data_IF_826892717934
#
_entry.id   IF_826892717934
#
_cell.length_a   1.000
_cell.length_b   1.000
_cell.length_c   1.000
_cell.angle_alpha   90.00
_cell.angle_beta   90.00
_cell.angle_gamma   90.00
#
_symmetry.space_group_name_H-M   'P 1'
#
loop_
_entity.id
_entity.type
_entity.pdbx_description
1 polymer ?
#
# COMPACT_ATOMS: atom_id res chain seq x y z
N UNK A 1 -30.19 -7.45 -2.25
CA UNK A 1 -29.38 -8.27 -2.86
C UNK A 1 -28.94 -7.01 -4.18
N UNK A 2 -27.61 -6.91 -4.49
CA UNK A 2 -27.47 -5.75 -4.64
C UNK A 2 -27.21 -6.49 -6.43
N UNK A 3 -27.08 -5.52 -7.24
CA UNK A 3 -27.49 -5.65 -9.09
C UNK A 3 -25.92 -5.13 -9.54
N UNK A 4 -25.16 -5.54 -9.85
CA UNK A 4 -24.19 -4.55 -10.85
C UNK A 4 -24.35 -4.14 -12.23
N UNK A 5 -24.30 -2.88 -12.68
CA UNK A 5 -24.93 -2.59 -13.99
C UNK A 5 -23.73 -1.75 -14.66
N UNK A 6 -23.31 -2.25 -16.22
CA UNK A 6 -22.56 -0.97 -16.75
C UNK A 6 -23.23 -1.14 -18.39
N UNK A 7 -23.27 0.45 -18.34
CA UNK A 7 -23.37 1.13 -19.56
C UNK A 7 -22.71 2.07 -20.55
N UNK A 8 -23.03 2.00 -21.56
CA UNK A 8 -21.91 3.24 -22.39
C UNK A 8 -22.71 4.40 -22.82
N UNK A 9 -22.10 5.25 -22.62
CA UNK A 9 -23.29 6.84 -22.81
C UNK A 9 -22.01 7.52 -23.88
N UNK A 10 -22.48 8.65 -24.05
CA UNK A 10 -21.93 9.65 -24.79
C UNK A 10 -22.69 11.00 -23.97
N UNK A 11 -21.23 11.44 -22.99
CA UNK A 11 -21.57 12.93 -22.72
C UNK A 11 -20.91 13.87 -23.11
N UNK A 12 -21.30 15.30 -23.58
CA UNK A 12 -20.44 16.30 -23.81
C UNK A 12 -19.55 16.58 -22.95
N UNK A 13 -18.62 16.76 -23.77
CA UNK A 13 -17.28 17.86 -22.43
C UNK A 13 -15.94 17.39 -23.26
N UNK A 14 -15.32 17.56 -22.29
CA UNK A 14 -13.35 17.76 -23.05
C UNK A 14 -12.82 16.47 -23.26
N UNK A 15 -13.33 15.09 -22.37
CA UNK A 15 -12.97 13.65 -22.11
C UNK A 15 -14.00 13.28 -23.67
N UNK A 16 -15.06 13.77 -23.41
CA UNK A 16 -15.74 12.74 -25.02
C UNK A 16 -15.02 13.61 -25.62
N UNK A 17 -14.49 14.70 -26.40
CA UNK A 17 -13.50 15.39 -27.90
C UNK A 17 -12.93 15.01 -27.71
N UNK A 18 -11.30 15.11 -26.64
CA UNK A 18 -10.22 14.33 -26.89
C UNK A 18 -10.05 12.96 -27.00
N UNK A 19 -10.73 12.34 -26.70
CA UNK A 19 -10.36 11.00 -27.14
C UNK A 19 -11.61 10.42 -28.42
N UNK A 20 -12.31 11.20 -28.50
CA UNK A 20 -12.93 10.95 -30.00
C UNK A 20 -11.79 11.46 -31.06
N UNK A 21 -11.41 12.74 -30.89
CA UNK A 21 -10.39 13.19 -31.48
C UNK A 21 -8.95 12.09 -31.93
N UNK A 22 -8.78 11.54 -30.33
CA UNK A 22 -7.52 10.62 -30.40
C UNK A 22 -8.37 8.83 -30.57
N UNK A 23 -8.63 8.42 -31.30
CA UNK A 23 -9.23 7.04 -30.96
C UNK A 23 -8.33 5.94 -29.83
N UNK A 24 -7.19 6.16 -30.18
CA UNK A 24 -6.31 5.34 -29.39
C UNK A 24 -5.58 5.80 -27.91
N UNK A 25 -6.23 7.10 -27.40
CA UNK A 25 -6.37 7.62 -26.02
C UNK A 25 -7.32 7.05 -25.20
N UNK A 26 -7.17 6.50 -24.26
CA UNK A 26 -8.01 6.11 -23.17
C UNK A 26 -7.76 6.60 -22.30
N UNK A 27 -8.82 6.85 -21.04
CA UNK A 27 -8.99 7.89 -20.44
C UNK A 27 -9.49 6.78 -18.90
N UNK A 28 -9.22 6.35 -17.89
CA UNK A 28 -9.72 5.96 -16.43
C UNK A 28 -10.08 7.37 -15.79
N UNK A 29 -11.06 8.22 -15.39
CA UNK A 29 -11.56 8.90 -14.60
C UNK A 29 -11.91 8.58 -13.54
N UNK A 30 -11.83 9.68 -11.88
CA UNK A 30 -12.06 9.07 -11.35
C UNK A 30 -12.87 10.17 -10.09
N UNK A 31 -13.84 10.90 -10.11
CA UNK A 31 -14.64 11.69 -9.64
C UNK A 31 -14.12 11.59 -8.08
N UNK A 32 -13.45 12.68 -7.38
CA UNK A 32 -13.10 12.72 -6.44
C UNK A 32 -13.63 13.98 -5.37
N UNK A 33 -14.71 14.03 -5.25
CA UNK A 33 -15.70 15.37 -5.01
C UNK A 33 -15.48 16.39 -5.99
N UNK A 34 -15.18 17.50 -6.18
CA UNK A 34 -14.80 19.01 -6.70
C UNK A 34 -13.75 18.29 -7.63
N UNK A 35 -12.54 17.12 -7.12
CA UNK A 35 -11.64 16.40 -7.83
C UNK A 35 -11.73 15.70 -9.01
N UNK A 36 -11.03 15.79 -10.03
CA UNK A 36 -10.61 14.44 -11.04
C UNK A 36 -9.62 14.26 -11.42
N UNK A 37 -9.18 12.68 -10.73
CA UNK A 37 -8.31 12.05 -11.25
C UNK A 37 -8.05 11.52 -12.80
N UNK A 38 -7.31 11.93 -13.41
CA UNK A 38 -7.43 11.08 -14.94
C UNK A 38 -6.10 9.97 -15.03
N UNK A 39 -6.13 8.72 -15.32
CA UNK A 39 -5.47 8.32 -15.80
C UNK A 39 -5.07 7.81 -17.01
N UNK A 40 -4.75 8.17 -17.87
CA UNK A 40 -4.43 8.78 -19.11
C UNK A 40 -2.97 7.45 -20.00
N UNK A 41 -3.70 6.60 -21.38
CA UNK A 41 -3.19 5.64 -21.34
C UNK A 41 -3.01 5.53 -23.32
N UNK A 42 -2.14 4.89 -23.93
CA UNK A 42 -2.16 5.12 -25.19
C UNK A 42 -1.33 5.99 -26.09
N UNK A 43 -2.37 7.20 -26.78
CA UNK A 43 -2.14 8.30 -27.68
C UNK A 43 -1.69 9.47 -26.56
N UNK A 44 -0.71 9.56 -25.49
CA UNK A 44 -0.65 10.58 -24.66
C UNK A 44 0.03 11.40 -24.79
N UNK A 45 0.84 11.50 -25.86
CA UNK A 45 1.56 12.71 -25.99
C UNK A 45 0.91 13.94 -26.39
N UNK A 46 1.57 14.98 -25.67
CA UNK A 46 1.33 16.03 -25.03
C UNK A 46 0.25 16.14 -24.23
N UNK A 47 -0.65 15.16 -23.42
CA UNK A 47 -1.73 15.39 -22.73
C UNK A 47 -1.73 16.37 -21.06
N UNK A 48 -0.18 15.89 -20.70
CA UNK A 48 0.45 16.19 -19.33
C UNK A 48 0.24 17.58 -19.81
N UNK A 49 0.12 18.79 -20.97
CA UNK A 49 0.42 19.96 -20.73
C UNK A 49 -1.27 20.60 -21.52
N UNK A 50 -2.03 19.70 -21.76
CA UNK A 50 -3.35 19.93 -22.87
C UNK A 50 -4.29 20.58 -22.11
N UNK A 51 -4.89 22.15 -22.25
CA UNK A 51 -6.22 23.05 -22.21
C UNK A 51 -7.38 21.81 -22.81
N UNK A 52 -7.36 21.02 -23.69
CA UNK A 52 -8.12 20.23 -24.27
C UNK A 52 -8.63 19.38 -23.20
N UNK A 53 -8.11 18.98 -22.24
CA UNK A 53 -8.85 17.66 -20.99
C UNK A 53 -9.27 18.65 -19.79
N UNK A 54 -9.35 20.26 -19.92
CA UNK A 54 -9.70 20.71 -18.87
C UNK A 54 -11.17 21.47 -18.90
N UNK A 55 -11.59 21.78 -20.08
CA UNK A 55 -12.46 22.57 -20.74
C UNK A 55 -12.53 23.91 -20.55
N UNK A 56 -13.26 24.70 -20.13
CA UNK A 56 -13.42 26.15 -20.09
C UNK A 56 -13.86 26.14 -18.60
N UNK A 57 -13.05 26.47 -17.51
CA UNK A 57 -12.54 26.53 -16.52
C UNK A 57 -11.92 25.37 -14.96
N UNK A 58 -11.72 23.92 -16.38
CA UNK A 58 -10.48 23.49 -15.47
C UNK A 58 -9.57 23.79 -15.09
N UNK A 59 -8.88 23.45 -13.97
CA UNK A 59 -7.38 23.28 -14.02
C UNK A 59 -6.28 22.08 -13.52
N UNK A 60 -5.40 22.07 -14.43
CA UNK A 60 -3.87 21.12 -13.83
C UNK A 60 -3.71 20.88 -12.46
N UNK A 61 -4.31 20.82 -11.73
CA UNK A 61 -3.73 21.15 -10.43
C UNK A 61 -1.95 20.17 -9.63
N UNK A 62 -2.33 19.18 -10.63
CA UNK A 62 -0.56 18.13 -10.77
C UNK A 62 -0.67 16.99 -11.97
N UNK A 63 0.40 16.71 -12.80
CA UNK A 63 0.61 15.91 -13.92
C UNK A 63 1.91 15.38 -13.40
N UNK A 64 1.57 13.98 -13.95
CA UNK A 64 2.47 12.98 -13.79
C UNK A 64 2.70 12.12 -14.83
N UNK A 65 4.03 11.84 -15.45
CA UNK A 65 3.88 11.26 -16.61
C UNK A 65 5.00 9.69 -16.09
N UNK A 66 4.80 8.36 -16.50
CA UNK A 66 5.43 7.31 -16.25
C UNK A 66 5.14 6.54 -17.14
N UNK A 67 6.54 6.29 -18.22
CA UNK A 67 6.33 5.56 -19.50
C UNK A 67 5.63 6.28 -20.36
N UNK A 68 4.30 5.63 -20.65
CA UNK A 68 3.18 5.80 -21.54
C UNK A 68 1.98 6.21 -20.69
N UNK A 69 2.11 6.20 -19.67
CA UNK A 69 0.89 6.69 -18.83
C UNK A 69 1.31 8.44 -18.38
N UNK A 70 0.44 8.84 -18.29
CA UNK A 70 -0.20 10.46 -17.92
C UNK A 70 -1.49 10.52 -16.92
N UNK A 71 -0.89 10.54 -15.88
CA UNK A 71 -2.02 11.00 -14.03
C UNK A 71 -1.78 12.58 -14.43
N UNK A 72 -3.72 12.93 -14.30
CA UNK A 72 -3.40 14.06 -13.95
C UNK A 72 -4.59 14.19 -13.10
N UNK A 73 -4.68 15.52 -12.24
CA UNK A 73 -5.42 15.81 -11.10
C UNK A 73 -5.50 16.95 -11.33
N UNK A 74 -6.76 17.46 -11.62
CA UNK A 74 -7.70 18.41 -12.07
C UNK A 74 -8.66 18.64 -10.67
N UNK A 75 -8.32 20.29 -11.13
CA UNK A 75 -10.24 21.20 -10.25
C UNK A 75 -11.13 20.91 -11.51
N UNK A 76 -12.42 19.96 -10.67
CA UNK A 76 -13.63 19.86 -11.49
C UNK A 76 -14.08 21.16 -11.34
N UNK A 77 -15.41 20.85 -12.83
CA UNK A 77 -16.49 21.85 -12.56
C UNK A 77 -17.64 21.23 -11.13
N UNK A 78 -17.24 20.19 -10.46
CA UNK A 78 -18.44 19.90 -9.40
C UNK A 78 -19.57 19.21 -10.46
N UNK A 79 -19.85 19.33 -11.37
CA UNK A 79 -21.05 18.56 -12.18
C UNK A 79 -21.38 16.89 -11.80
N UNK A 80 -19.89 16.40 -11.88
CA UNK A 80 -19.64 14.92 -11.72
C UNK A 80 -20.40 14.84 -10.10
N UNK A 81 -19.71 15.27 -9.14
CA UNK A 81 -20.20 15.27 -7.40
C UNK A 81 -21.95 15.24 -7.39
N UNK A 82 -22.51 16.21 -8.08
CA UNK A 82 -24.07 16.60 -8.24
C UNK A 82 -24.57 15.17 -8.99
N UNK A 83 -24.32 14.17 -10.42
CA UNK A 83 -24.25 13.46 -11.06
C UNK A 83 -24.27 12.08 -9.53
N UNK A 84 -23.33 12.00 -9.10
CA UNK A 84 -23.08 11.23 -8.10
C UNK A 84 -23.87 11.21 -6.90
N UNK A 85 -24.33 12.01 -6.23
CA UNK A 85 -25.06 12.36 -5.38
C UNK A 85 -26.68 12.10 -6.01
N UNK A 86 -26.95 12.21 -6.96
CA UNK A 86 -28.30 12.10 -7.56
C UNK A 86 -28.49 10.88 -7.57
N UNK A 87 -27.34 9.93 -8.09
CA UNK A 87 -27.15 8.33 -8.14
C UNK A 87 -27.76 7.63 -7.00
N UNK A 88 -26.57 8.21 -5.85
CA UNK A 88 -26.73 7.94 -4.64
C UNK A 88 -28.24 7.58 -3.76
N UNK A 89 -29.10 8.99 -4.31
CA UNK A 89 -30.21 9.50 -3.84
C UNK A 89 -31.74 8.50 -4.48
N UNK A 90 -30.62 7.71 -5.09
CA UNK A 90 -31.55 6.73 -6.05
C UNK A 90 -31.53 5.48 -5.66
N UNK A 91 -30.21 5.26 -4.77
CA UNK A 91 -29.82 3.88 -4.36
C UNK A 91 -28.57 3.32 -5.22
N UNK A 92 -28.41 4.06 -6.10
CA UNK A 92 -26.80 3.83 -7.30
C UNK A 92 -26.32 4.18 -6.89
N UNK A 93 -24.76 3.10 -7.22
CA UNK A 93 -23.47 3.60 -6.19
C UNK A 93 -22.50 3.83 -7.54
N UNK A 94 -21.95 4.95 -7.90
CA UNK A 94 -20.54 4.89 -9.00
C UNK A 94 -19.74 3.64 -8.69
N UNK A 95 -18.99 2.68 -9.42
CA UNK A 95 -17.80 2.15 -9.37
C UNK A 95 -17.16 2.86 -10.34
N UNK A 96 -15.91 3.65 -9.82
CA UNK A 96 -15.23 3.92 -10.66
C UNK A 96 -14.16 3.11 -11.01
N UNK A 97 -12.94 3.05 -12.28
CA UNK A 97 -13.00 4.39 -13.36
C UNK A 97 -14.26 4.57 -14.29
N UNK A 98 -14.50 5.81 -14.42
CA UNK A 98 -15.20 6.31 -15.53
C UNK A 98 -14.29 5.72 -16.60
N UNK A 99 -14.74 4.74 -17.90
CA UNK A 99 -13.50 4.45 -18.91
C UNK A 99 -14.09 5.14 -20.09
N UNK A 100 -13.29 6.27 -20.12
CA UNK A 100 -13.31 7.20 -22.23
C UNK A 100 -12.53 6.25 -22.68
N UNK A 101 -13.26 6.26 -23.79
CA UNK A 101 -12.60 5.58 -25.05
C UNK A 101 -13.32 6.15 -26.86
N UNK A 102 -12.45 6.68 -27.41
CA UNK A 102 -13.50 6.76 -28.82
C UNK A 102 -14.80 7.57 -28.60
N UNK A 103 -14.47 8.67 -27.87
CA UNK A 103 -15.68 9.72 -27.43
C UNK A 103 -17.01 9.05 -26.90
N UNK A 104 -16.92 7.71 -25.95
CA UNK A 104 -17.75 6.90 -25.33
C UNK A 104 -17.16 6.79 -23.86
N UNK A 105 -18.35 7.51 -22.55
CA UNK A 105 -18.02 6.95 -21.83
C UNK A 105 -18.99 5.30 -20.97
N UNK A 106 -17.55 4.40 -20.81
CA UNK A 106 -18.62 3.23 -19.62
C UNK A 106 -18.20 3.33 -18.33
N UNK A 107 -19.74 3.63 -17.72
CA UNK A 107 -19.96 3.87 -16.46
C UNK A 107 -20.00 2.22 -15.45
N UNK A 108 -20.14 1.72 -14.44
CA UNK A 108 -20.43 0.86 -13.42
C UNK A 108 -21.26 1.45 -12.43
N UNK A 109 -22.47 0.98 -12.34
CA UNK A 109 -22.60 0.74 -11.33
C UNK A 109 -23.18 -0.01 -10.55
N UNK A 110 -23.39 -0.07 -9.06
CA UNK A 110 -23.99 -0.99 -8.41
C UNK A 110 -25.58 -0.78 -7.51
N UNK A 111 -26.28 -1.52 -7.82
CA UNK A 111 -27.60 -0.87 -7.64
C UNK A 111 -28.35 -1.66 -6.45
N UNK A 112 -28.97 -1.48 -5.05
CA UNK A 112 -29.29 -1.25 -4.15
C UNK A 112 -30.76 -2.26 -4.95
N UNK A 113 -31.22 -2.27 -3.36
CA UNK A 113 -32.69 -3.15 -3.70
C UNK A 113 -33.70 -2.18 -3.27
N UNK A 114 -34.21 -1.93 -4.52
CA UNK A 114 -35.34 -0.98 -5.32
C UNK A 114 -34.93 0.42 -6.14
N UNK A 115 -33.43 0.24 -6.65
CA UNK A 115 -33.16 0.79 -7.40
C UNK A 115 -34.09 0.61 -8.75
N UNK A 116 -34.08 1.22 -9.67
CA UNK A 116 -35.17 1.38 -11.44
C UNK A 116 -33.96 1.54 -12.08
N UNK A 117 -33.31 0.05 -13.22
CA UNK A 117 -31.98 0.41 -13.88
C UNK A 117 -32.26 1.40 -14.93
N UNK A 118 -33.80 1.50 -15.47
CA UNK A 118 -34.12 1.76 -16.56
C UNK A 118 -34.09 3.59 -16.73
N UNK A 119 -34.91 3.79 -15.56
CA UNK A 119 -35.26 5.18 -14.83
C UNK A 119 -33.48 6.07 -14.63
N UNK A 120 -32.91 5.30 -14.46
CA UNK A 120 -30.92 5.33 -14.24
C UNK A 120 -30.57 5.34 -15.81
N UNK A 121 -30.84 4.61 -16.25
CA UNK A 121 -30.19 4.86 -17.62
C UNK A 121 -30.93 6.12 -18.56
N UNK A 122 -32.20 6.15 -18.47
CA UNK A 122 -32.90 7.31 -19.41
C UNK A 122 -32.23 8.97 -18.52
N UNK A 123 -31.63 8.71 -17.17
CA UNK A 123 -30.44 10.22 -16.73
C UNK A 123 -29.40 10.60 -17.97
N UNK A 124 -29.01 9.74 -18.68
CA UNK A 124 -28.06 9.54 -19.64
C UNK A 124 -28.14 9.87 -21.25
N UNK A 125 -27.37 10.90 -21.82
CA UNK A 125 -28.26 10.63 -23.07
C UNK A 125 -27.36 9.79 -23.82
N UNK A 126 -27.93 9.24 -24.54
CA UNK A 126 -27.88 7.95 -25.49
C UNK A 126 -27.34 7.20 -24.35
N UNK A 127 -27.18 6.61 -23.73
CA UNK A 127 -26.73 5.54 -23.09
C UNK A 127 -27.36 4.03 -23.18
N UNK A 128 -26.53 3.04 -23.92
CA UNK A 128 -26.92 1.71 -23.86
C UNK A 128 -26.46 0.68 -22.14
N UNK A 129 -27.68 0.19 -22.34
CA UNK A 129 -26.62 -1.07 -21.42
C UNK A 129 -25.67 -1.92 -22.08
N UNK A 130 -24.49 -2.01 -21.41
CA UNK A 130 -23.45 -3.03 -21.71
C UNK A 130 -23.75 -4.74 -21.32
N UNK A 131 -23.71 -4.36 -19.83
CA UNK A 131 -23.85 -5.69 -19.04
C UNK A 131 -25.00 -5.17 -17.45
N UNK A 132 -25.79 -6.30 -17.25
CA UNK A 132 -26.29 -6.53 -15.70
C UNK A 132 -26.14 -7.64 -15.35
N UNK A 133 -25.51 -7.75 -14.19
CA UNK A 133 -25.62 -9.01 -13.51
C UNK A 133 -25.91 -9.12 -11.89
N UNK A 134 -26.26 -10.04 -11.57
CA UNK A 134 -26.29 -10.01 -10.06
C UNK A 134 -25.54 -10.91 -9.51
N UNK A 135 -24.39 -10.70 -9.05
CA UNK A 135 -23.39 -11.53 -8.25
C UNK A 135 -24.18 -12.63 -8.02
N UNK A 136 -24.29 -14.19 -7.97
CA UNK A 136 -24.09 -15.27 -7.14
C UNK A 136 -23.62 -15.45 -6.18
N UNK A 137 -24.09 -15.28 -4.98
CA UNK A 137 -22.54 -15.36 -4.07
C UNK A 137 -22.05 -16.98 -3.83
N UNK A 138 -21.03 -17.26 -4.75
CA UNK A 138 -20.38 -18.62 -5.09
C UNK A 138 -19.81 -18.50 -3.22
N UNK A 139 -19.93 -19.86 -2.70
CA UNK A 139 -19.05 -20.19 -1.46
C UNK A 139 -17.48 -19.60 -1.66
N UNK A 140 -16.80 -18.65 -2.16
CA UNK A 140 -15.57 -18.52 -2.11
C UNK A 140 -15.31 -17.51 -2.87
N UNK A 141 -15.54 -17.03 -3.95
CA UNK A 141 -15.33 -16.22 -5.03
C UNK A 141 -15.89 -14.45 -4.51
N UNK A 142 -14.38 -13.75 -4.02
CA UNK A 142 -14.58 -12.15 -3.47
C UNK A 142 -15.08 -12.21 -4.98
N UNK A 143 -15.65 -10.93 -5.05
CA UNK A 143 -15.85 -9.89 -6.58
C UNK A 143 -15.25 -8.86 -5.94
N UNK A 144 -14.12 -9.40 -6.67
CA UNK A 144 -12.61 -8.06 -6.50
C UNK A 144 -13.10 -7.15 -7.49
N UNK A 145 -13.52 -6.15 -6.60
CA UNK A 145 -13.41 -4.94 -7.61
C UNK A 145 -11.70 -4.47 -7.81
N UNK A 146 -11.46 -4.47 -8.63
CA UNK A 146 -10.12 -3.91 -8.95
C UNK A 146 -10.28 -2.49 -9.10
N UNK A 147 -10.25 -1.64 -8.12
CA UNK A 147 -10.97 -0.27 -8.30
C UNK A 147 -9.09 0.44 -8.40
N UNK A 148 -8.43 0.61 -9.46
CA UNK A 148 -7.34 1.26 -9.69
C UNK A 148 -6.93 2.43 -8.83
N UNK A 149 -8.26 3.27 -8.31
CA UNK A 149 -7.66 4.30 -7.01
C UNK A 149 -7.39 3.45 -6.26
N UNK A 150 -5.93 4.49 -5.63
CA UNK A 150 -4.96 4.00 -4.37
C UNK A 150 -5.97 3.33 -3.34
N UNK A 151 -7.09 2.75 -3.12
CA UNK A 151 -7.57 1.90 -2.03
C UNK A 151 -7.21 0.59 -1.73
N UNK A 152 -6.68 0.69 -0.46
CA UNK A 152 -5.69 -0.19 0.47
C UNK A 152 -6.87 -1.50 0.07
N UNK A 153 -5.89 -2.72 0.03
CA UNK A 153 -7.01 -4.01 0.20
C UNK A 153 -7.36 -3.98 1.50
N UNK A 154 -8.21 -3.70 1.91
CA UNK A 154 -8.73 -3.97 3.49
C UNK A 154 -9.55 -5.45 3.74
N UNK A 155 -8.64 -5.93 4.73
CA UNK A 155 -9.27 -7.33 5.53
C UNK A 155 -10.77 -7.51 5.88
N UNK A 156 -11.32 -8.38 5.34
CA UNK A 156 -12.36 -8.49 5.74
C UNK A 156 -13.73 -7.97 6.96
N UNK A 157 -12.57 -8.19 7.85
CA UNK A 157 -13.24 -7.83 9.20
C UNK A 157 -12.69 -6.15 9.56
N UNK A 158 -11.94 -5.48 8.80
CA UNK A 158 -11.95 -4.00 8.62
C UNK A 158 -12.56 -3.77 7.73
N UNK A 159 -12.87 -4.50 6.18
CA UNK A 159 -14.08 -3.86 5.59
C UNK A 159 -15.40 -3.52 6.49
N UNK A 160 -15.89 -5.09 7.08
CA UNK A 160 -17.22 -5.09 7.85
C UNK A 160 -17.26 -3.97 8.99
N UNK A 161 -16.21 -3.74 10.10
CA UNK A 161 -16.48 -2.71 10.87
C UNK A 161 -16.09 -1.58 10.46
N UNK A 162 -15.44 -1.14 9.09
CA UNK A 162 -16.10 0.22 8.26
C UNK A 162 -17.55 0.75 7.97
N UNK A 163 -17.62 -0.47 7.36
CA UNK A 163 -19.38 -1.00 6.39
C UNK A 163 -20.28 -0.28 7.82
N UNK A 164 -19.85 -1.23 9.09
CA UNK A 164 -21.39 -0.89 10.10
C UNK A 164 -21.17 0.06 10.76
N UNK A 165 -19.89 0.88 10.95
CA UNK A 165 -19.76 1.93 11.63
C UNK A 165 -20.61 2.96 10.78
N UNK A 166 -20.14 3.36 9.39
CA UNK A 166 -20.49 4.24 8.54
C UNK A 166 -22.17 4.04 8.67
N UNK A 167 -22.72 2.85 8.58
CA UNK A 167 -24.47 2.45 7.92
C UNK A 167 -24.82 2.95 9.93
N UNK A 168 -24.10 2.70 10.70
CA UNK A 168 -24.50 2.90 12.32
C UNK A 168 -24.86 4.71 12.27
N UNK A 169 -24.46 5.85 11.17
CA UNK A 169 -24.09 6.84 11.51
C UNK A 169 -22.84 7.39 12.14
N UNK A 170 -21.45 6.65 12.74
CA UNK A 170 -20.85 7.40 13.18
C UNK A 170 -20.00 8.04 12.79
N UNK A 171 -19.91 8.30 11.18
CA UNK A 171 -19.00 8.71 10.84
C UNK A 171 -19.48 10.51 10.42
N UNK A 172 -21.27 10.60 10.78
CA UNK A 172 -21.99 12.24 10.55
C UNK A 172 -21.42 12.84 11.78
N UNK A 173 -22.42 14.17 11.93
CA UNK A 173 -22.63 15.42 12.56
C UNK A 173 -23.40 15.78 12.73
N UNK A 174 -24.04 15.61 13.72
CA UNK A 174 -23.24 15.10 15.01
C UNK A 174 -23.75 13.53 15.01
N UNK A 175 -22.36 12.84 15.69
CA UNK A 175 -22.05 11.54 15.45
C UNK A 175 -23.84 10.86 16.50
N UNK A 176 -23.98 10.03 15.14
CA UNK A 176 -25.69 8.94 15.28
C UNK A 176 -25.24 7.58 16.72
N UNK A 177 -24.22 6.98 16.53
CA UNK A 177 -23.97 6.09 16.96
C UNK A 177 -22.36 5.93 17.41
N UNK A 178 -22.54 5.08 18.79
CA UNK A 178 -21.28 5.31 19.62
C UNK A 178 -20.57 4.31 19.15
N UNK A 179 -19.30 4.07 19.35
CA UNK A 179 -18.32 2.71 19.20
C UNK A 179 -19.03 1.58 20.19
N UNK A 180 -19.37 1.46 21.23
CA UNK A 180 -20.60 0.50 22.08
C UNK A 180 -21.56 -0.27 20.75
N UNK A 181 -22.06 0.82 20.60
CA UNK A 181 -23.50 0.80 20.06
C UNK A 181 -22.96 -0.40 18.61
N UNK A 182 -22.01 0.03 17.90
CA UNK A 182 -21.83 -0.57 16.51
C UNK A 182 -20.95 -2.14 16.73
N UNK A 183 -20.14 -1.94 17.77
CA UNK A 183 -19.67 -3.36 18.48
C UNK A 183 -20.39 -4.04 18.59
N UNK A 184 -21.23 -3.85 19.60
CA UNK A 184 -22.53 -4.73 20.10
C UNK A 184 -23.40 -5.26 18.51
N UNK A 185 -23.87 -4.25 17.77
CA UNK A 185 -24.67 -4.81 16.46
C UNK A 185 -23.38 -5.71 15.66
N UNK A 186 -22.28 -5.87 15.50
CA UNK A 186 -21.26 -6.70 15.17
C UNK A 186 -21.48 -7.94 15.78
N UNK A 187 -22.10 -8.37 17.11
CA UNK A 187 -21.22 -9.14 18.23
C UNK A 187 -19.47 -9.55 18.63
N UNK A 188 -19.20 -8.30 18.73
CA UNK A 188 -17.29 -8.18 19.13
C UNK A 188 -17.28 -7.48 19.89
N UNK A 189 -16.56 -7.79 20.55
CA UNK A 189 -16.14 -7.06 21.64
C UNK A 189 -15.58 -5.57 20.91
N UNK A 190 -15.82 -4.49 22.01
CA UNK A 190 -15.49 -3.01 21.68
C UNK A 190 -13.61 -3.07 21.26
N UNK A 191 -13.07 -3.47 22.55
CA UNK A 191 -11.70 -3.41 21.84
C UNK A 191 -11.49 -4.03 20.22
N UNK A 192 -11.80 -5.08 20.30
CA UNK A 192 -11.83 -5.87 18.68
C UNK A 192 -11.96 -4.98 17.62
N UNK A 193 -13.31 -4.37 17.85
CA UNK A 193 -14.00 -3.42 16.82
C UNK A 193 -13.63 -2.16 16.32
N UNK A 194 -12.57 -1.86 17.64
CA UNK A 194 -11.81 -0.53 17.69
C UNK A 194 -10.70 -0.64 16.72
N UNK A 195 -9.83 -1.79 16.69
CA UNK A 195 -8.77 -2.32 16.53
C UNK A 195 -8.91 -2.73 15.02
N UNK A 196 -10.01 -3.08 14.50
CA UNK A 196 -10.39 -3.42 13.03
C UNK A 196 -10.64 -2.16 12.63
N UNK A 197 -11.51 -1.38 12.98
CA UNK A 197 -11.89 -0.17 12.67
C UNK A 197 -10.94 1.04 12.11
N UNK A 198 -9.86 1.21 13.61
CA UNK A 198 -8.76 2.26 13.40
C UNK A 198 -8.16 1.29 12.51
N UNK A 199 -7.61 0.59 11.92
CA UNK A 199 -6.48 0.25 10.96
C UNK A 199 -7.41 0.18 9.59
N UNK A 200 -8.81 0.23 9.21
CA UNK A 200 -9.47 0.45 8.12
C UNK A 200 -9.49 2.19 7.80
N UNK A 201 -9.55 2.88 8.69
CA UNK A 201 -9.94 3.94 8.47
C UNK A 201 -8.37 4.77 8.41
N UNK A 202 -7.01 4.33 8.94
CA UNK A 202 -5.81 4.22 8.91
C UNK A 202 -5.64 4.24 7.54
N UNK A 203 -6.05 3.22 7.07
CA UNK A 203 -5.50 2.61 5.65
C UNK A 203 -6.75 3.71 4.94
N UNK A 204 -7.82 4.17 5.27
CA UNK A 204 -8.77 5.05 4.27
C UNK A 204 -8.01 6.37 4.26
N UNK A 205 -7.80 7.27 5.08
CA UNK A 205 -7.11 8.03 6.00
C UNK A 205 -6.03 8.63 4.67
N UNK A 206 -4.88 7.36 4.70
CA UNK A 206 -3.41 7.37 4.22
C UNK A 206 -3.81 7.09 2.43
N UNK A 207 -4.86 6.66 2.45
CA UNK A 207 -4.81 6.40 0.69
C UNK A 207 -5.42 7.96 -0.03
N UNK A 208 -6.33 8.62 0.81
CA UNK A 208 -7.00 9.98 1.24
C UNK A 208 -6.04 10.99 1.38
N UNK A 209 -4.71 10.83 1.81
CA UNK A 209 -4.14 11.76 2.56
C UNK A 209 -3.30 12.74 1.50
N UNK A 210 -2.82 12.35 0.03
CA UNK A 210 -2.13 13.23 -1.05
C UNK A 210 -2.99 14.31 -1.43
N UNK A 211 -4.74 13.61 -1.70
CA UNK A 211 -5.83 14.64 -2.31
C UNK A 211 -6.14 15.58 -1.05
N UNK A 212 -6.08 15.37 -0.06
CA UNK A 212 -6.25 16.28 1.21
C UNK A 212 -5.35 17.24 1.06
N UNK A 213 -4.16 16.90 0.89
CA UNK A 213 -2.94 17.73 0.57
C UNK A 213 -2.92 18.93 -0.45
N UNK A 214 -3.65 18.40 -1.69
CA UNK A 214 -3.66 19.01 -2.92
C UNK A 214 -4.74 20.32 -2.83
N UNK A 215 -6.13 19.74 -2.22
CA UNK A 215 -6.94 20.16 -1.33
C UNK A 215 -7.07 22.19 -0.42
N UNK A 216 -5.90 21.73 0.16
CA UNK A 216 -5.30 22.55 1.60
C UNK A 216 -4.94 23.39 1.03
N UNK A 217 -4.09 23.62 -0.44
CA UNK A 217 -3.28 24.64 -1.17
C UNK A 217 -2.14 24.44 -0.91
N UNK A 218 -1.68 23.42 -0.14
CA UNK A 218 0.00 23.20 0.31
C UNK A 218 0.63 22.40 -1.30
N UNK A 219 0.91 23.15 -2.02
CA UNK A 219 1.44 23.14 -3.17
C UNK A 219 2.97 22.98 -2.84
N UNK A 220 3.82 21.39 -3.30
CA UNK A 220 4.59 21.85 -3.76
C UNK A 220 5.89 21.48 -2.25
N UNK A 221 5.51 20.93 -1.40
CA UNK A 221 6.53 20.31 -0.19
C UNK A 221 6.84 19.23 0.22
N UNK A 222 6.06 18.10 -0.39
CA UNK A 222 5.23 17.00 0.66
C UNK A 222 5.27 15.76 -0.48
N UNK A 223 5.87 15.78 -1.54
CA UNK A 223 5.84 15.13 -2.91
C UNK A 223 6.38 13.41 -2.45
N UNK A 224 5.59 12.21 -2.09
CA UNK A 224 6.54 11.15 -1.95
C UNK A 224 7.56 10.73 -2.59
N UNK A 225 8.84 10.78 -2.63
CA UNK A 225 9.85 11.19 -4.05
C UNK A 225 10.86 9.40 -3.23
N UNK A 226 10.87 8.61 -4.25
CA UNK A 226 10.95 7.43 -4.76
C UNK A 226 12.90 7.32 -4.84
N UNK A 227 13.34 6.97 -4.78
CA UNK A 227 15.14 7.10 -4.78
C UNK A 227 15.53 5.82 -5.15
N UNK A 228 16.55 5.53 -5.86
CA UNK A 228 16.62 3.72 -5.92
C UNK A 228 18.49 3.72 -6.37
N UNK A 229 19.35 2.67 -6.02
CA UNK A 229 20.79 2.55 -6.48
C UNK A 229 21.04 1.19 -6.16
N UNK A 230 21.58 0.64 -6.62
CA UNK A 230 22.05 -0.94 -6.68
C UNK A 230 23.20 -0.41 -5.58
N UNK A 231 23.26 -1.56 -4.64
CA UNK A 231 24.91 -1.80 -3.90
C UNK A 231 25.22 -3.46 -4.19
N UNK A 232 26.39 -2.98 -4.36
CA UNK A 232 27.29 -4.42 -4.47
C UNK A 232 27.95 -5.32 -3.77
N UNK A 233 27.56 -4.36 -2.56
CA UNK A 233 28.19 -4.97 -1.35
C UNK A 233 27.05 -5.73 -0.59
N UNK A 234 25.28 -5.57 -0.71
CA UNK A 234 24.32 -6.12 -0.59
C UNK A 234 23.93 -7.25 -1.68
N UNK A 235 24.64 -7.12 -2.92
CA UNK A 235 23.37 -7.41 -3.89
C UNK A 235 22.59 -7.10 -3.92
N UNK A 236 21.66 -5.97 -3.42
CA UNK A 236 20.71 -5.80 -3.39
C UNK A 236 20.25 -4.37 -4.34
N UNK A 237 19.25 -3.72 -4.44
CA UNK A 237 19.03 -2.01 -4.42
C UNK A 237 18.42 -1.79 -2.72
N UNK A 238 18.98 -0.49 -3.27
CA UNK A 238 18.46 0.44 -1.61
C UNK A 238 17.47 1.22 -2.38
N UNK A 239 16.45 1.14 -1.85
CA UNK A 239 15.30 1.83 -2.12
C UNK A 239 15.15 3.21 -0.99
N UNK A 240 14.62 4.39 -1.27
CA UNK A 240 14.89 5.56 -0.03
C UNK A 240 13.64 6.07 -0.90
N UNK A 241 12.32 6.20 0.19
CA UNK A 241 10.95 6.88 -0.20
C UNK A 241 11.13 8.22 0.72
N UNK A 242 11.13 9.66 0.17
CA UNK A 242 11.72 10.83 0.81
C UNK A 242 9.77 11.37 0.63
N UNK A 243 10.01 12.06 1.64
CA UNK A 243 8.77 12.93 2.18
C UNK A 243 8.79 14.24 2.32
N UNK A 244 9.26 15.19 1.47
CA UNK A 244 9.91 16.54 1.81
C UNK A 244 11.38 16.17 1.72
N UNK A 245 11.73 16.42 3.23
CA UNK A 245 12.93 16.46 3.55
C UNK A 245 13.13 15.48 4.58
N UNK A 246 12.46 14.63 4.49
CA UNK A 246 12.10 13.51 5.70
C UNK A 246 12.37 12.14 4.83
N UNK A 247 12.81 11.37 5.49
CA UNK A 247 13.04 9.65 5.12
C UNK A 247 11.63 8.81 5.80
N UNK A 248 10.84 8.61 4.47
CA UNK A 248 9.50 7.63 4.84
C UNK A 248 9.47 6.38 5.11
N UNK A 249 10.37 5.89 3.96
CA UNK A 249 11.11 4.42 4.23
C UNK A 249 12.78 4.11 3.65
N UNK A 250 12.79 2.89 4.07
CA UNK A 250 14.14 2.84 2.92
C UNK A 250 13.97 0.89 3.29
N UNK A 251 14.34 0.69 1.87
CA UNK A 251 14.04 -0.94 1.37
C UNK A 251 14.84 -1.40 0.98
N UNK A 252 14.80 -2.89 1.24
CA UNK A 252 16.02 -3.97 0.16
C UNK A 252 15.20 -4.57 -0.77
N UNK A 253 15.75 -4.78 -1.98
CA UNK A 253 14.69 -4.98 -2.92
C UNK A 253 15.73 -5.84 -4.35
N UNK A 254 15.64 -6.76 -4.81
CA UNK A 254 16.59 -7.73 -5.88
C UNK A 254 16.35 -7.00 -6.87
N UNK A 255 15.13 -6.70 -7.45
CA UNK A 255 14.67 -5.87 -8.47
C UNK A 255 14.64 -4.00 -8.42
N UNK A 256 15.39 -3.14 -9.22
CA UNK A 256 15.13 -1.75 -9.26
C UNK A 256 13.30 -1.59 -9.38
N UNK A 257 13.17 -0.86 -8.57
CA UNK A 257 11.52 -0.54 -8.39
C UNK A 257 10.94 0.63 -10.20
N UNK A 258 9.85 0.13 -10.56
CA UNK A 258 9.62 0.65 -11.72
C UNK A 258 9.02 2.11 -11.94
N UNK A 259 9.09 2.42 -11.14
CA UNK A 259 9.87 4.36 -10.79
C UNK A 259 10.61 4.61 -10.13
N UNK A 260 11.30 5.90 -10.39
CA UNK A 260 12.56 6.45 -9.81
C UNK A 260 12.93 7.77 -10.00
N UNK A 261 12.87 8.95 -9.40
CA UNK A 261 13.46 9.79 -9.13
C UNK A 261 14.94 9.94 -9.50
N UNK A 262 15.73 9.02 -10.26
CA UNK A 262 16.84 8.54 -10.29
C UNK A 262 17.53 8.19 -8.55
N UNK A 263 18.54 8.50 -8.91
CA UNK A 263 19.78 7.69 -7.88
C UNK A 263 20.57 8.67 -7.03
N UNK A 264 20.62 9.76 -6.94
CA UNK A 264 20.86 11.02 -6.81
C UNK A 264 20.50 12.00 -5.82
N UNK A 265 20.10 11.28 -4.58
CA UNK A 265 19.74 11.75 -3.19
C UNK A 265 20.92 11.84 -1.87
N UNK A 266 21.11 12.62 -1.33
CA UNK A 266 22.32 12.99 -0.27
C UNK A 266 22.15 12.07 0.90
N UNK A 267 20.23 12.13 1.43
CA UNK A 267 20.58 10.10 2.29
C UNK A 267 20.88 9.61 1.97
N UNK A 268 20.63 8.86 0.51
CA UNK A 268 20.93 7.62 -0.51
C UNK A 268 22.10 7.67 -0.57
N UNK A 269 23.01 8.65 -0.86
CA UNK A 269 24.26 8.56 -0.94
C UNK A 269 25.31 8.06 0.29
N UNK A 270 24.86 8.72 1.39
CA UNK A 270 25.01 8.70 2.97
C UNK A 270 24.91 7.00 3.53
N UNK A 271 23.74 6.51 3.04
CA UNK A 271 23.01 5.40 3.50
C UNK A 271 24.19 4.21 2.73
N UNK A 272 24.27 4.06 1.23
CA UNK A 272 25.28 3.64 0.49
C UNK A 272 26.55 3.45 0.83
N UNK A 273 27.32 4.68 1.13
CA UNK A 273 28.01 5.10 1.75
C UNK A 273 28.37 4.13 3.27
N UNK A 274 27.79 4.26 4.20
CA UNK A 274 27.51 3.51 5.69
C UNK A 274 27.18 2.17 5.17
N UNK A 275 26.99 1.56 4.06
CA UNK A 275 26.48 0.10 3.55
C UNK A 275 27.96 0.07 3.06
N UNK A 276 29.03 0.24 2.62
CA UNK A 276 30.68 0.37 1.96
C UNK A 276 30.93 0.51 3.06
N UNK A 277 30.96 1.27 3.75
CA UNK A 277 32.21 1.64 5.17
C UNK A 277 32.16 0.95 6.35
N UNK A 278 30.87 0.71 6.91
CA UNK A 278 29.89 0.05 8.19
C UNK A 278 29.90 1.54 9.00
N UNK A 279 30.65 2.47 9.17
CA UNK A 279 31.06 3.43 9.85
C UNK A 279 29.98 5.28 9.79
N UNK A 280 29.33 5.29 8.88
CA UNK A 280 28.44 6.43 8.55
C UNK A 280 27.51 6.66 9.59
N UNK A 281 27.44 7.66 9.99
CA UNK A 281 26.46 8.11 11.10
C UNK A 281 25.41 8.43 10.23
N UNK A 282 24.08 8.20 10.66
CA UNK A 282 22.80 8.29 9.67
C UNK A 282 21.62 8.84 10.93
N UNK A 283 22.10 9.03 12.27
CA UNK A 283 21.05 9.70 13.25
C UNK A 283 20.39 10.82 13.05
N UNK A 284 21.08 11.78 12.59
CA UNK A 284 20.38 12.88 12.16
C UNK A 284 19.60 12.95 10.58
N UNK A 285 19.82 12.06 9.91
CA UNK A 285 18.52 11.58 9.15
C UNK A 285 17.32 12.04 9.52
N UNK A 286 16.18 12.85 9.25
CA UNK A 286 15.22 13.07 9.84
C UNK A 286 14.25 12.10 9.45
N UNK A 287 13.25 11.44 9.98
CA UNK A 287 11.96 10.27 9.46
C UNK A 287 10.91 10.78 9.65
N UNK A 288 9.99 10.37 9.02
CA UNK A 288 8.86 10.56 9.32
C UNK A 288 8.15 9.00 9.60
N UNK A 289 7.73 8.78 10.91
CA UNK A 289 7.37 7.27 10.89
C UNK A 289 6.15 7.12 11.13
N UNK A 290 4.88 6.63 10.28
CA UNK A 290 4.13 6.24 11.21
C UNK A 290 3.38 5.23 11.14
N UNK A 291 3.83 4.95 12.36
CA UNK A 291 3.99 3.69 13.12
C UNK A 291 3.30 3.68 14.83
N UNK A 292 2.82 2.89 15.27
CA UNK A 292 2.42 3.13 16.97
C UNK A 292 3.04 3.32 18.11
N UNK A 293 2.47 3.59 19.10
CA UNK A 293 3.04 4.56 20.26
C UNK A 293 4.58 3.60 20.59
N UNK A 294 4.26 2.38 20.40
CA UNK A 294 5.68 1.56 21.84
C UNK A 294 6.10 1.20 20.28
N UNK A 295 5.91 1.40 19.10
CA UNK A 295 6.93 0.87 17.69
C UNK A 295 7.73 1.72 17.87
N UNK A 296 7.01 3.10 17.57
CA UNK A 296 7.94 4.53 17.59
C UNK A 296 9.20 4.42 18.76
N UNK A 297 9.03 4.20 20.03
CA UNK A 297 9.74 4.23 21.39
C UNK A 297 10.90 3.28 21.29
N UNK A 298 10.59 2.00 20.36
CA UNK A 298 11.50 1.37 19.85
C UNK A 298 12.08 1.66 18.83
N UNK A 299 11.96 2.19 17.73
CA UNK A 299 12.30 2.48 16.39
C UNK A 299 13.51 3.78 17.04
N UNK A 300 13.08 4.33 17.69
CA UNK A 300 13.76 5.48 18.11
C UNK A 300 15.37 5.09 18.86
N UNK A 301 15.08 3.94 20.13
CA UNK A 301 15.81 3.50 20.56
C UNK A 301 16.83 3.15 19.49
N UNK A 302 16.25 1.85 18.96
CA UNK A 302 17.31 1.97 17.97
C UNK A 302 18.17 2.46 17.34
N UNK A 303 17.85 3.81 16.88
CA UNK A 303 18.89 4.68 16.42
C UNK A 303 19.91 5.30 16.76
N UNK A 304 20.28 5.06 18.77
CA UNK A 304 20.86 4.89 19.41
C UNK A 304 22.10 4.40 19.69
N UNK A 305 21.91 3.27 18.79
CA UNK A 305 22.80 1.83 18.92
C UNK A 305 23.96 2.05 17.87
N UNK A 306 25.03 2.47 18.05
CA UNK A 306 26.24 2.53 17.48
C UNK A 306 26.64 1.84 17.26
N UNK A 307 27.28 1.92 14.97
CA UNK A 307 28.19 0.76 14.30
C UNK A 307 28.80 -0.22 15.11
N UNK A 308 29.03 -1.61 14.81
CA UNK A 308 29.42 -2.18 15.37
C UNK A 308 29.10 -2.96 17.11
N UNK A 309 27.97 -2.35 17.21
CA UNK A 309 27.50 -2.77 18.88
C UNK A 309 25.87 -3.55 17.93
N UNK A 310 25.99 -4.19 19.09
CA UNK A 310 24.89 -5.69 18.75
C UNK A 310 23.49 -5.56 20.28
N UNK A 311 22.42 -5.22 20.33
CA UNK A 311 22.15 -5.27 21.24
C UNK A 311 20.85 -6.47 21.43
N UNK A 312 20.26 -7.01 22.38
CA UNK A 312 19.45 -8.39 22.57
C UNK A 312 17.97 -7.57 22.67
N UNK A 313 16.77 -8.41 22.11
CA UNK A 313 15.25 -7.73 22.38
C UNK A 313 14.71 -7.44 23.76
N UNK A 314 15.50 -8.48 24.31
CA UNK A 314 15.12 -8.58 25.81
C UNK A 314 15.60 -6.91 26.31
N UNK A 315 16.99 -6.80 26.08
CA UNK A 315 17.66 -6.00 26.84
C UNK A 315 17.12 -4.35 26.00
N UNK A 316 16.29 -4.48 25.45
CA UNK A 316 16.12 -3.43 24.44
C UNK A 316 14.39 -2.96 25.47
N UNK A 317 13.68 -3.66 25.64
CA UNK A 317 12.30 -4.03 26.23
C UNK A 317 12.82 -3.82 27.74
N UNK A 318 13.94 -4.49 28.72
CA UNK A 318 14.16 -3.95 29.56
C UNK A 318 14.87 -2.27 29.63
N UNK A 319 15.30 -1.67 29.05
CA UNK A 319 15.77 0.09 28.78
C UNK A 319 14.67 0.58 28.54
N UNK A 320 13.78 -0.13 27.50
CA UNK A 320 12.27 1.04 27.61
C UNK A 320 11.39 0.67 28.65
N UNK A 321 11.67 0.30 30.07
CA UNK A 321 10.77 0.00 31.29
C UNK A 321 9.86 -0.75 30.95
N UNK A 322 10.23 -1.62 30.14
CA UNK A 322 8.85 -2.91 29.87
C UNK A 322 9.84 -4.34 29.96
N UNK A 323 10.35 -4.59 30.78
CA UNK A 323 10.75 -6.09 31.39
C UNK A 323 9.63 -7.36 30.37
N UNK A 324 9.96 -8.34 29.51
CA UNK A 324 9.06 -9.11 29.19
C UNK A 324 8.38 -8.83 27.72
N UNK A 325 8.72 -7.96 27.37
CA UNK A 325 8.02 -7.21 26.22
C UNK A 325 9.14 -7.64 24.85
N UNK A 326 9.52 -8.62 25.28
CA UNK A 326 11.09 -8.69 23.94
C UNK A 326 10.45 -8.94 22.80
N UNK A 327 9.21 -10.28 22.70
CA UNK A 327 8.80 -10.06 21.59
C UNK A 327 8.03 -9.09 20.68
N UNK A 328 7.38 -8.45 21.35
CA UNK A 328 6.84 -6.94 21.05
C UNK A 328 7.85 -6.22 19.85
N UNK A 329 9.06 -6.03 20.92
CA UNK A 329 10.34 -5.74 20.31
C UNK A 329 10.63 -6.09 19.16
N UNK A 330 10.78 -7.58 19.02
CA UNK A 330 10.75 -8.31 17.58
C UNK A 330 9.80 -7.97 16.43
N UNK A 331 8.73 -8.12 16.79
CA UNK A 331 8.02 -7.43 16.22
C UNK A 331 7.70 -5.92 15.54
N UNK A 332 8.12 -4.62 16.32
CA UNK A 332 8.52 -3.49 15.75
C UNK A 332 10.06 -3.54 14.73
N UNK A 333 10.93 -4.21 15.15
CA UNK A 333 11.70 -4.31 14.17
C UNK A 333 11.32 -5.40 13.19
N UNK A 334 10.52 -5.97 12.98
CA UNK A 334 9.97 -6.67 11.93
C UNK A 334 9.51 -5.89 10.89
N UNK A 335 8.31 -4.74 11.45
CA UNK A 335 7.63 -3.52 11.31
C UNK A 335 9.02 -2.33 10.57
N UNK A 336 10.08 -2.23 10.76
CA UNK A 336 10.78 -1.28 10.76
C UNK A 336 11.16 -0.50 9.23
N UNK A 337 10.36 0.66 9.00
CA UNK A 337 9.86 1.08 7.57
C UNK A 337 11.49 1.55 6.96
N UNK A 338 12.46 2.11 7.48
CA UNK A 338 13.23 2.69 6.84
C UNK A 338 14.55 1.96 7.66
N UNK A 339 14.78 0.77 7.06
CA UNK A 339 15.75 -0.14 7.41
C UNK A 339 17.11 0.67 7.06
N UNK A 340 18.57 -0.40 7.75
CA UNK A 340 19.77 0.19 7.67
C UNK A 340 19.59 1.85 8.55
N UNK A 341 18.77 2.87 8.36
CA UNK A 341 18.98 4.48 8.36
C UNK A 341 18.35 3.97 10.23
N UNK A 342 17.23 2.96 10.35
CA UNK A 342 16.84 2.63 11.85
C UNK A 342 17.55 1.27 12.05
N UNK A 343 18.56 1.01 12.50
CA UNK A 343 19.38 -0.24 12.65
C UNK A 343 18.89 -1.31 12.73
N UNK A 344 17.59 -1.75 12.49
CA UNK A 344 17.01 -2.92 13.34
C UNK A 344 17.92 -4.41 13.28
N UNK A 345 19.03 -4.40 12.19
CA UNK A 345 19.91 -5.62 12.24
C UNK A 345 20.70 -5.29 13.23
N UNK A 346 21.11 -4.66 14.30
CA UNK A 346 22.26 -4.24 15.56
C UNK A 346 21.55 -5.15 16.52
N UNK A 347 20.12 -5.79 16.29
CA UNK A 347 19.33 -6.67 17.08
C UNK A 347 19.42 -7.67 16.89
N UNK A 348 19.94 -8.72 18.03
CA UNK A 348 20.08 -10.55 17.76
C UNK A 348 19.40 -11.19 19.07
N UNK A 349 18.90 -12.30 19.03
CA UNK A 349 18.42 -13.32 20.11
C UNK A 349 19.85 -13.30 21.28
N UNK A 350 19.16 -13.20 22.18
CA UNK A 350 20.15 -13.73 23.52
C UNK A 350 20.43 -15.36 23.21
N UNK A 351 19.98 -15.96 23.13
CA UNK A 351 20.47 -17.38 22.59
C UNK A 351 21.65 -17.21 21.19
N UNK A 352 22.38 -15.97 21.07
CA UNK A 352 23.07 -15.97 19.92
C UNK A 352 22.70 -16.62 18.88
N UNK A 353 23.38 -16.31 17.54
CA UNK A 353 22.92 -16.02 15.86
C UNK A 353 22.61 -14.82 15.81
N UNK A 354 22.64 -14.67 14.62
CA UNK A 354 21.87 -13.76 13.76
C UNK A 354 20.57 -13.52 13.87
N UNK A 355 19.66 -14.56 14.56
CA UNK A 355 18.23 -14.47 13.92
C UNK A 355 17.59 -14.12 12.98
N UNK A 356 15.83 -13.78 12.92
CA UNK A 356 15.35 -13.05 11.69
C UNK A 356 15.62 -11.91 11.23
N UNK A 357 15.95 -11.50 10.30
CA UNK A 357 15.61 -10.46 9.51
C UNK A 357 14.70 -10.14 8.26
N UNK A 358 13.60 -9.16 8.66
CA UNK A 358 12.29 -9.25 7.76
C UNK A 358 12.47 -8.32 6.54
N UNK A 359 14.04 -7.64 6.70
CA UNK A 359 14.24 -7.34 5.06
C UNK A 359 14.77 -8.07 3.89
N UNK A 360 14.81 -8.17 2.78
CA UNK A 360 15.07 -8.74 1.19
C UNK A 360 16.33 -9.68 1.49
N UNK A 361 16.74 -10.40 1.43
CA UNK A 361 17.68 -11.09 1.54
C UNK A 361 17.61 -11.86 2.66
N UNK A 362 17.14 -11.37 3.86
CA UNK A 362 16.96 -12.05 5.31
C UNK A 362 18.41 -11.20 6.03
N UNK A 363 18.62 -12.90 6.60
CA UNK A 363 19.52 -13.30 7.79
C UNK A 363 20.61 -12.68 7.09
N UNK A 364 21.20 -13.03 6.06
CA UNK A 364 22.43 -12.84 4.96
C UNK A 364 22.92 -11.29 4.80
N UNK A 365 21.50 -10.75 4.21
CA UNK A 365 21.93 -8.93 4.76
C UNK A 365 21.86 -8.68 5.69
N UNK A 366 21.15 -9.11 7.04
CA UNK A 366 22.07 -8.88 8.28
C UNK A 366 23.54 -8.68 8.66
N UNK A 367 24.00 -10.25 8.51
CA UNK A 367 25.33 -10.17 8.95
C UNK A 367 26.21 -9.34 7.91
N UNK A 368 25.85 -9.16 6.41
CA UNK A 368 26.74 -8.39 5.91
C UNK A 368 26.71 -6.90 6.46
N UNK A 369 25.89 -6.62 6.91
CA UNK A 369 25.82 -5.39 7.49
C UNK A 369 26.56 -5.47 8.79
N UNK A 370 26.30 -6.72 9.62
CA UNK A 370 26.73 -6.38 10.62
C UNK A 370 28.47 -6.50 10.57
N UNK A 371 29.08 -7.14 9.63
CA UNK A 371 30.25 -7.96 9.41
C UNK A 371 31.01 -6.71 8.54
N UNK A 372 30.11 -5.35 7.75
CA UNK A 372 30.82 -4.05 7.47
C UNK A 372 30.85 -3.48 8.50
N UNK A 373 29.87 -3.69 9.73
CA UNK A 373 29.97 -2.25 10.88
C UNK A 373 31.05 -3.25 11.59
N UNK A 374 32.13 -4.39 11.23
CA UNK A 374 32.89 -4.76 12.51
C UNK A 374 32.09 -5.52 13.58
N UNK A 375 31.05 -5.79 13.78
CA UNK A 375 30.23 -6.17 14.84
C UNK A 375 30.87 -7.69 15.19
N UNK A 376 31.42 -8.22 16.30
CA UNK A 376 31.96 -9.51 16.43
C UNK A 376 30.42 -10.47 16.88
N UNK A 377 30.98 -11.79 15.49
CA UNK A 377 29.51 -12.75 15.08
C UNK A 377 30.11 -13.57 15.97
N UNK A 378 31.43 -13.26 16.66
CA UNK A 378 31.67 -14.49 18.10
C UNK A 378 30.46 -14.85 18.67
N UNK A 379 28.97 -14.12 18.99
CA UNK A 379 27.80 -14.93 19.19
C UNK A 379 27.16 -14.91 18.41
N UNK A 380 27.11 -14.97 16.97
CA UNK A 380 26.35 -15.29 15.80
C UNK A 380 26.30 -16.55 15.58
N UNK A 381 27.68 -17.02 15.19
CA UNK A 381 28.26 -18.57 14.75
C UNK A 381 27.82 -19.48 15.48
N UNK A 382 27.85 -19.28 16.79
CA UNK A 382 27.95 -21.28 17.81
C UNK A 382 27.03 -22.06 17.31
N UNK A 383 25.82 -21.84 16.51
CA UNK A 383 24.50 -23.20 16.30
C UNK A 383 24.58 -23.27 14.96
N UNK A 384 25.44 -23.06 13.97
CA UNK A 384 25.49 -24.17 12.81
C UNK A 384 26.10 -25.21 12.66
N UNK A 385 27.00 -25.10 13.54
CA UNK A 385 28.10 -26.36 13.46
C UNK A 385 27.43 -27.60 14.62
N UNK A 386 26.29 -27.58 15.06
CA UNK A 386 25.80 -28.59 15.55
C UNK A 386 24.51 -29.36 15.18
N UNK A 387 23.90 -28.69 14.19
CA UNK A 387 22.53 -28.84 13.52
C UNK A 387 22.95 -29.87 12.21
N UNK A 388 24.41 -29.65 11.71
CA UNK A 388 24.94 -30.66 10.05
C UNK A 388 25.02 -31.77 10.59
N UNK A 389 25.81 -32.24 12.36
CA UNK A 389 26.58 -33.46 12.38
C UNK A 389 25.53 -34.47 13.05
N UNK A 390 24.21 -34.24 13.10
CA UNK A 390 23.22 -35.13 12.98
C UNK A 390 22.54 -35.72 12.36
N UNK A 391 22.24 -35.59 11.35
CA UNK A 391 21.96 -36.40 10.08
C UNK A 391 22.95 -37.45 8.77
N UNK A 392 23.83 -37.76 9.72
CA UNK A 392 24.42 -39.23 9.61
C UNK A 392 24.26 -40.21 10.61
N UNK A 393 23.23 -41.02 10.46
CA UNK A 393 22.97 -41.55 10.85
C UNK A 393 22.95 -43.11 10.01
N UNK A 394 23.16 -44.21 10.06
CA UNK A 394 24.18 -45.39 9.16
C UNK A 394 22.72 -45.81 8.58
N UNK A 395 22.54 -45.61 7.29
CA UNK A 395 21.55 -46.53 6.03
C UNK A 395 20.93 -47.53 6.23
N UNK A 396 20.40 -48.19 6.70
CA UNK A 396 19.50 -49.66 6.37
C UNK A 396 19.75 -50.27 5.07
N UNK A 397 20.22 -51.53 4.90
CA UNK A 397 20.04 -51.48 3.33
C UNK A 397 18.66 -52.55 3.12
N UNK A 398 18.15 -52.38 2.23
CA UNK A 398 17.02 -53.11 1.70
C UNK A 398 17.13 -54.18 1.13
N UNK A 399 16.78 -55.31 1.13
CA UNK A 399 16.87 -56.18 0.42
C UNK A 399 15.83 -56.35 -0.81
N UNK A 400 16.07 -57.22 -1.81
CA UNK A 400 15.60 -57.45 -2.96
C UNK A 400 14.10 -58.25 -2.99
N UNK A 401 13.57 -57.65 -3.33
CA UNK A 401 12.15 -58.41 -3.64
C UNK A 401 12.17 -59.92 -4.49
N UNK A 402 11.50 -61.00 -3.65
CA UNK A 402 11.60 -62.41 -4.64
C UNK A 402 10.04 -61.93 -5.18
N UNK A 403 10.21 -62.57 -6.21
CA UNK A 403 8.67 -62.72 -7.07
C UNK A 403 8.27 -64.38 -7.14
N UNK A 404 7.20 -64.84 -5.90
CA UNK A 404 6.97 -66.17 -6.53
C UNK A 404 4.89 -65.65 -6.62
N UNK A 405 4.62 -65.83 -7.84
CA UNK A 405 3.29 -66.74 -7.93
C UNK A 405 2.93 -67.63 -7.21
N UNK A 406 1.43 -68.20 -6.52
CA UNK A 406 0.92 -69.41 -7.00
C UNK A 406 -0.50 -69.39 -7.62
N UNK A 407 -0.04 -70.63 -8.49
CA UNK A 407 -1.68 -71.04 -8.96
C UNK A 407 -2.62 -71.34 -8.14
N UNK A 408 -3.97 -71.14 -7.86
CA UNK A 408 -5.26 -71.73 -8.46
C UNK A 408 -6.33 -70.24 -8.77
#
# INVERSE_FOLDING_TARGET
>A
MTTQMSFATRSEGPLQEVTERRPGLAIDAYPLGRLLLLRCFGDVDGIDAATEINGPGGKVLHATRTGDEVTLLLDGSGREEEIIASLADQSAHLIPPIRWQRGEARVTLVLEDGADPQALLDQFPGARLVSKRRPVPSRGDRVTYSSPLFLPTLTEKQARALLAAYEAGYYEFPRKATTEQVSLSLGIARSTFEQHLNRAEHHVVRAMLPMVRVRSGRGDGEALEVYSKFSRELGLYVQLEVLGNRVAAVRLARKAPTETAGSDHPYLARILEHVHTGNGDLRDIPVALEVAPFEREVLDFLRTIPPGETITYGEIARRLGRPGASRAVGTACARNPAVIVIPCHRVVPKSGGLGNYSSEGGPETKRKLLEREGASLALAMRTQSTERNRNDGPRKAVPPRSSSHPAD
#
